data_IF_587880084899
#
_entry.id   IF_587880084899
#
_cell.length_a   1.000
_cell.length_b   1.000
_cell.length_c   1.000
_cell.angle_alpha   90.00
_cell.angle_beta   90.00
_cell.angle_gamma   90.00
#
_symmetry.space_group_name_H-M   'P 1'
#
loop_
_entity.id
_entity.type
_entity.pdbx_description
1 polymer ?
#
# COMPACT_ATOMS: atom_id res chain seq x y z
N UNK A 1 7.24 -11.80 2.28
CA UNK A 1 8.98 -11.49 1.04
C UNK A 1 9.60 -9.81 1.93
N UNK A 2 10.73 -10.35 1.89
CA UNK A 2 12.08 -9.45 2.11
C UNK A 2 12.89 -9.81 1.38
N UNK A 3 13.44 -9.11 0.13
CA UNK A 3 14.16 -9.21 -0.77
C UNK A 3 15.31 -7.81 -0.59
N UNK A 4 14.64 -7.31 0.31
CA UNK A 4 16.26 -6.24 1.12
C UNK A 4 16.89 -6.99 2.26
N UNK A 5 16.98 -8.18 2.81
CA UNK A 5 17.42 -9.16 3.63
C UNK A 5 18.68 -8.76 3.21
N UNK A 6 19.88 -9.08 4.53
CA UNK A 6 21.48 -9.40 4.16
C UNK A 6 21.67 -10.97 4.25
N UNK A 7 20.84 -11.42 4.23
CA UNK A 7 20.33 -13.21 4.14
C UNK A 7 20.37 -13.51 3.12
N UNK A 8 20.95 -14.13 2.36
CA UNK A 8 21.03 -14.19 1.16
C UNK A 8 19.42 -15.41 0.91
N UNK A 9 19.50 -16.30 1.53
CA UNK A 9 18.60 -17.91 1.80
C UNK A 9 17.57 -17.00 1.92
N UNK A 10 16.72 -15.92 2.66
CA UNK A 10 15.76 -15.38 2.71
C UNK A 10 15.01 -13.86 1.12
N UNK A 11 16.09 -13.57 0.89
CA UNK A 11 16.02 -13.61 -0.57
C UNK A 11 15.73 -14.28 -1.69
N UNK A 12 16.81 -15.49 -1.73
CA UNK A 12 15.84 -16.64 -2.65
C UNK A 12 14.67 -17.07 -2.59
N UNK A 13 14.41 -17.36 -0.97
CA UNK A 13 12.70 -17.60 -0.93
C UNK A 13 12.11 -17.09 -1.00
N UNK A 14 12.53 -15.26 -1.13
CA UNK A 14 11.34 -14.29 -1.20
C UNK A 14 11.21 -14.43 -2.98
N UNK A 15 12.22 -14.51 -3.60
CA UNK A 15 12.22 -14.32 -5.05
C UNK A 15 11.21 -15.71 -5.67
N UNK A 16 12.03 -16.87 -4.98
CA UNK A 16 10.67 -18.22 -5.29
C UNK A 16 9.42 -17.76 -4.93
N UNK A 17 9.34 -16.77 -3.85
CA UNK A 17 7.90 -16.84 -3.39
C UNK A 17 7.05 -15.68 -4.39
N UNK A 18 7.87 -14.83 -4.86
CA UNK A 18 6.78 -13.63 -5.96
C UNK A 18 7.02 -14.25 -7.40
N UNK A 19 7.76 -15.09 -7.41
CA UNK A 19 7.61 -15.97 -9.15
C UNK A 19 6.20 -17.15 -8.60
N UNK A 20 6.21 -17.49 -7.73
CA UNK A 20 5.03 -18.50 -7.36
C UNK A 20 3.77 -17.96 -7.51
N UNK A 21 3.81 -16.69 -7.01
CA UNK A 21 2.32 -16.09 -6.52
C UNK A 21 2.47 -15.04 -8.51
N UNK A 22 3.21 -14.91 -8.87
CA UNK A 22 2.75 -14.53 -10.16
C UNK A 22 2.61 -15.34 -11.12
N UNK A 23 3.17 -16.74 -10.99
CA UNK A 23 2.01 -18.17 -11.99
C UNK A 23 0.80 -18.04 -11.49
N UNK A 24 0.37 -17.98 -9.98
CA UNK A 24 -0.53 -18.02 -9.58
C UNK A 24 -1.75 -16.97 -10.04
N UNK A 25 -1.41 -15.91 -10.26
CA UNK A 25 -2.17 -14.66 -11.00
C UNK A 25 -2.33 -14.91 -12.52
N UNK A 26 -1.50 -15.40 -13.23
CA UNK A 26 -1.47 -16.12 -14.50
C UNK A 26 -2.45 -17.27 -14.96
N UNK A 27 -2.88 -18.07 -13.96
CA UNK A 27 -3.37 -18.96 -13.56
C UNK A 27 -4.94 -18.72 -13.71
N UNK A 28 -5.01 -17.79 -12.72
CA UNK A 28 -6.32 -16.89 -12.44
C UNK A 28 -6.72 -16.15 -13.63
N UNK A 29 -5.78 -16.08 -14.36
CA UNK A 29 -6.37 -15.20 -15.66
C UNK A 29 -6.82 -13.15 -14.77
N UNK A 30 -6.13 -12.83 -13.87
CA UNK A 30 -6.19 -11.87 -13.11
C UNK A 30 -5.23 -10.73 -12.81
N UNK A 31 -5.62 -9.49 -13.79
CA UNK A 31 -4.57 -8.60 -13.85
C UNK A 31 -4.85 -7.87 -12.19
N UNK A 32 -3.70 -8.14 -11.63
CA UNK A 32 -3.71 -8.00 -10.08
C UNK A 32 -1.40 -7.15 -9.53
N UNK A 33 -1.65 -6.57 -9.16
CA UNK A 33 -0.45 -6.16 -8.37
C UNK A 33 -0.13 -7.00 -7.46
N UNK A 34 1.55 -7.29 -7.06
CA UNK A 34 2.17 -7.23 -5.56
C UNK A 34 2.36 -6.83 -5.03
N UNK A 35 1.65 -6.50 -3.88
CA UNK A 35 1.73 -5.10 -2.57
C UNK A 35 3.39 -5.75 -1.73
N UNK A 36 4.32 -4.75 -1.42
CA UNK A 36 5.38 -5.20 -0.75
C UNK A 36 5.55 -4.39 0.13
N UNK A 37 6.00 -4.50 1.52
CA UNK A 37 7.41 -3.46 2.26
C UNK A 37 8.29 -3.68 1.81
N UNK A 38 9.44 -2.35 1.68
CA UNK A 38 10.49 -2.69 1.85
C UNK A 38 11.55 -3.75 2.55
N UNK A 39 10.73 -3.80 3.79
CA UNK A 39 11.35 -4.60 4.42
C UNK A 39 11.84 -4.50 5.78
N UNK A 40 13.20 -4.86 6.29
CA UNK A 40 14.21 -4.61 7.21
C UNK A 40 15.25 -3.36 6.89
N UNK A 41 15.54 -2.20 7.74
CA UNK A 41 16.52 -1.14 7.57
C UNK A 41 18.38 -1.67 8.02
N UNK A 42 18.43 -3.39 8.45
CA UNK A 42 19.84 -3.76 8.65
C UNK A 42 20.94 -2.46 8.21
N UNK A 43 22.05 -2.22 9.34
CA UNK A 43 23.14 -0.96 8.38
C UNK A 43 22.50 0.44 8.30
N UNK A 44 21.15 0.56 8.31
CA UNK A 44 20.59 1.76 8.33
C UNK A 44 19.38 1.93 7.39
N UNK A 45 18.79 2.97 7.28
CA UNK A 45 17.32 2.80 6.34
C UNK A 45 18.06 3.20 4.82
N UNK A 46 19.06 3.84 4.73
CA UNK A 46 19.17 3.54 2.94
C UNK A 46 19.95 2.75 2.83
N UNK A 47 20.55 2.07 3.23
CA UNK A 47 21.23 0.68 3.04
C UNK A 47 20.19 -0.67 2.75
N UNK A 48 19.05 -0.05 3.34
CA UNK A 48 17.94 -1.25 3.17
C UNK A 48 17.26 -1.19 2.06
N UNK A 49 17.25 0.32 1.47
CA UNK A 49 16.65 0.93 0.32
C UNK A 49 17.49 0.55 -0.89
N UNK A 50 18.53 0.76 -0.51
CA UNK A 50 19.89 0.45 -1.71
C UNK A 50 19.73 -1.10 -2.53
N UNK A 51 19.64 -2.03 -0.80
CA UNK A 51 19.94 -3.77 -1.09
C UNK A 51 18.52 -4.00 -2.04
N UNK A 52 17.16 -3.16 -1.37
CA UNK A 52 16.17 -3.53 -2.05
C UNK A 52 15.84 -3.23 -3.82
N UNK A 53 16.36 -1.91 -4.01
CA UNK A 53 16.21 -1.34 -5.58
C UNK A 53 17.53 -2.33 -6.12
N UNK A 54 18.70 -3.35 -5.94
CA UNK A 54 19.16 -3.76 -6.67
C UNK A 54 18.47 -5.46 -6.61
N UNK A 55 18.29 -6.03 -5.53
CA UNK A 55 17.80 -7.08 -5.97
C UNK A 55 16.15 -7.17 -6.67
N UNK A 56 15.52 -5.34 -6.85
CA UNK A 56 14.38 -5.81 -7.68
C UNK A 56 14.91 -5.59 -8.94
N UNK A 57 15.99 -4.56 -9.20
CA UNK A 57 16.34 -4.53 -10.98
C UNK A 57 16.93 -6.37 -11.65
N UNK A 58 16.89 -7.57 -10.70
CA UNK A 58 17.69 -8.67 -10.75
C UNK A 58 16.69 -9.53 -10.50
N UNK A 59 15.18 -9.10 -10.76
CA UNK A 59 14.20 -9.81 -10.64
C UNK A 59 13.72 -10.12 -12.58
N UNK A 60 13.27 -10.70 -12.75
CA UNK A 60 12.27 -11.25 -13.64
C UNK A 60 11.56 -9.76 -13.86
N UNK A 61 11.45 -9.17 -15.17
CA UNK A 61 10.66 -8.30 -16.02
C UNK A 61 9.52 -8.25 -15.85
N UNK A 62 8.87 -9.50 -15.29
CA UNK A 62 7.25 -9.74 -15.54
C UNK A 62 6.80 -9.68 -14.21
N UNK A 63 7.78 -10.19 -13.23
CA UNK A 63 7.41 -10.03 -11.72
C UNK A 63 8.15 -8.51 -11.35
N UNK A 64 9.30 -8.15 -12.18
CA UNK A 64 9.07 -6.51 -11.83
C UNK A 64 7.47 -5.57 -12.20
N UNK A 65 7.26 -6.15 -13.30
CA UNK A 65 5.90 -4.87 -13.54
C UNK A 65 5.23 -5.02 -12.50
N UNK A 66 4.44 -6.42 -12.05
CA UNK A 66 3.71 -6.74 -11.13
C UNK A 66 3.65 -6.10 -9.43
N UNK A 67 5.13 -5.82 -9.23
CA UNK A 67 5.16 -5.06 -7.88
C UNK A 67 5.39 -3.67 -7.89
N UNK A 68 4.31 -3.46 -6.77
CA UNK A 68 3.74 -2.09 -6.02
C UNK A 68 4.75 -2.23 -4.62
N UNK A 69 5.08 -0.87 -4.39
CA UNK A 69 5.66 -0.38 -3.25
C UNK A 69 4.61 -0.03 -1.87
N UNK A 70 4.60 -0.56 -0.98
CA UNK A 70 3.47 0.50 -0.10
C UNK A 70 4.31 1.30 1.81
N UNK A 71 4.12 1.90 2.11
CA UNK A 71 4.64 2.77 3.04
C UNK A 71 4.88 1.52 4.11
N UNK A 72 5.47 1.86 5.28
CA UNK A 72 5.07 0.82 6.80
C UNK A 72 5.22 1.86 7.67
N UNK A 73 4.52 0.88 8.85
CA UNK A 73 3.92 1.76 9.96
C UNK A 73 5.52 2.44 10.94
N UNK A 74 6.60 1.49 10.51
CA UNK A 74 7.75 1.97 11.60
C UNK A 74 8.71 2.41 10.83
N UNK A 75 9.51 1.93 9.68
CA UNK A 75 10.81 1.97 9.64
C UNK A 75 11.09 3.56 8.04
N UNK A 76 9.98 2.75 6.89
CA UNK A 76 9.82 3.43 5.58
C UNK A 76 8.65 4.29 5.78
N UNK A 77 8.29 5.38 6.25
CA UNK A 77 7.15 6.46 5.67
C UNK A 77 7.05 6.93 3.76
N UNK A 78 5.91 7.53 3.44
CA UNK A 78 5.69 7.96 1.98
C UNK A 78 6.77 8.19 1.61
N UNK A 79 7.66 9.52 1.84
CA UNK A 79 8.20 9.97 1.12
C UNK A 79 10.04 8.97 1.06
N UNK A 80 10.06 8.31 1.85
CA UNK A 80 11.38 6.88 1.89
C UNK A 80 10.51 5.93 0.19
N UNK A 81 9.46 5.65 0.53
CA UNK A 81 9.06 4.66 -0.16
C UNK A 81 8.95 5.32 -1.81
N UNK A 82 8.58 6.70 -1.86
CA UNK A 82 7.71 7.45 -2.97
C UNK A 82 9.60 7.38 -3.91
N UNK A 83 10.78 7.90 -2.86
CA UNK A 83 11.58 7.77 -3.85
C UNK A 83 11.97 6.61 -4.58
N UNK A 84 11.83 5.77 -4.12
CA UNK A 84 12.32 4.08 -4.28
C UNK A 84 11.16 3.84 -5.33
N UNK A 85 10.03 4.48 -5.39
CA UNK A 85 9.00 4.17 -6.71
C UNK A 85 9.45 4.88 -7.58
N UNK A 86 9.65 5.60 -7.40
CA UNK A 86 10.24 7.03 -8.68
C UNK A 86 11.66 6.41 -9.14
N UNK A 87 13.10 5.79 -8.59
CA UNK A 87 13.87 5.59 -9.03
C UNK A 87 13.90 4.04 -9.86
N UNK A 88 12.84 3.27 -9.51
CA UNK A 88 12.46 1.86 -10.06
C UNK A 88 11.54 2.44 -11.10
N UNK A 89 10.20 3.05 -11.36
CA UNK A 89 9.76 3.29 -11.91
C UNK A 89 8.29 2.47 -11.81
N UNK A 90 8.33 2.60 -10.31
CA UNK A 90 6.54 1.12 -10.24
C UNK A 90 6.10 2.14 -9.38
N UNK A 91 4.90 1.95 -9.32
CA UNK A 91 3.56 2.50 -8.33
C UNK A 91 3.85 2.41 -7.23
N UNK A 92 3.64 3.44 -6.34
CA UNK A 92 2.91 3.06 -4.54
C UNK A 92 1.67 3.02 -4.62
N UNK A 93 1.54 2.19 -3.24
CA UNK A 93 0.66 1.62 -2.28
C UNK A 93 0.43 2.99 -1.22
N UNK A 94 -0.25 3.93 -1.24
CA UNK A 94 -0.30 4.45 0.70
C UNK A 94 -1.16 3.44 1.15
N UNK A 95 -0.38 3.31 2.21
CA UNK A 95 -1.28 2.81 3.94
C UNK A 95 -1.24 3.92 4.43
N UNK A 96 -2.96 4.45 4.64
CA UNK A 96 -2.81 6.13 5.20
C UNK A 96 -2.67 5.76 6.96
N UNK A 97 -3.29 4.43 7.13
CA UNK A 97 -2.84 3.89 8.53
C UNK A 97 -1.52 3.97 8.41
N UNK A 98 -0.50 3.54 7.97
CA UNK A 98 0.94 3.51 8.64
C UNK A 98 1.42 4.51 7.98
N UNK A 99 0.70 5.71 7.49
CA UNK A 99 1.43 7.17 7.30
C UNK A 99 1.27 8.13 8.40
N UNK A 100 -0.32 7.16 9.44
CA UNK A 100 -0.66 8.15 10.94
C UNK A 100 0.42 7.65 11.74
N UNK A 101 0.81 5.98 11.73
CA UNK A 101 1.86 5.59 12.54
C UNK A 101 3.39 6.14 12.55
N UNK A 102 3.39 6.61 11.19
CA UNK A 102 4.82 7.01 10.68
C UNK A 102 4.90 8.10 9.62
N UNK A 103 5.08 9.07 10.08
CA UNK A 103 4.67 10.32 9.63
C UNK A 103 5.92 10.21 8.37
N UNK A 104 5.71 10.92 7.63
CA UNK A 104 6.54 11.96 6.83
C UNK A 104 7.19 13.33 7.22
N UNK A 105 7.75 14.25 6.66
CA UNK A 105 8.29 15.36 6.92
C UNK A 105 7.13 16.72 6.52
N UNK A 106 6.94 15.94 4.51
CA UNK A 106 6.07 16.60 4.29
C UNK A 106 4.47 15.92 4.45
N UNK A 107 3.56 16.84 4.55
CA UNK A 107 2.27 16.75 4.04
C UNK A 107 1.54 15.88 3.62
N UNK A 108 0.69 14.66 3.80
CA UNK A 108 -0.16 13.70 2.80
C UNK A 108 -0.48 14.76 1.53
N UNK A 109 -1.04 15.63 2.09
CA UNK A 109 -1.55 16.84 0.58
C UNK A 109 -0.11 17.11 -0.19
N UNK A 110 0.62 17.15 0.11
CA UNK A 110 1.63 17.47 -0.74
C UNK A 110 2.30 16.39 -1.55
N UNK A 111 2.11 14.89 -0.98
CA UNK A 111 2.63 13.54 -1.13
C UNK A 111 2.02 12.69 -2.17
N UNK A 112 0.11 13.09 -2.18
CA UNK A 112 -0.71 12.36 -2.66
C UNK A 112 -0.57 12.76 -4.32
N UNK A 113 0.15 13.81 -5.00
CA UNK A 113 0.01 14.18 -6.08
C UNK A 113 1.11 13.87 -6.91
N UNK A 114 2.40 13.55 -6.05
CA UNK A 114 3.36 12.61 -6.30
C UNK A 114 3.35 11.07 -6.25
N UNK A 115 2.08 10.09 -5.91
CA UNK A 115 1.89 9.46 -5.45
C UNK A 115 0.76 8.87 -6.83
N UNK A 116 0.27 9.43 -6.76
CA UNK A 116 -1.18 9.38 -8.34
C UNK A 116 0.07 9.37 -9.52
N UNK A 117 1.27 10.49 -9.81
CA UNK A 117 1.94 10.47 -10.89
C UNK A 117 2.72 8.85 -10.93
N UNK A 118 2.84 8.15 -9.87
CA UNK A 118 3.18 6.70 -10.39
C UNK A 118 2.61 5.78 -11.02
N UNK A 119 1.18 6.06 -10.88
CA UNK A 119 0.31 5.32 -11.26
C UNK A 119 -0.08 5.43 -12.99
N UNK A 120 0.54 6.77 -13.37
CA UNK A 120 0.12 7.38 -14.93
C UNK A 120 0.48 5.83 -15.99
N UNK A 121 1.55 5.50 -15.68
CA UNK A 121 2.00 4.49 -16.89
C UNK A 121 1.28 2.84 -16.58
N UNK A 122 0.18 3.08 -15.63
CA UNK A 122 -0.48 1.65 -15.08
C UNK A 122 -1.77 2.05 -16.02
N UNK A 123 -2.78 0.72 -16.31
CA UNK A 123 -3.61 0.61 -17.00
C UNK A 123 -4.91 0.53 -15.57
N UNK A 124 -4.78 0.12 -14.01
CA UNK A 124 -5.37 0.15 -12.79
C UNK A 124 -5.05 1.98 -12.30
N UNK A 125 -6.81 2.22 -11.62
CA UNK A 125 -6.41 3.42 -10.85
C UNK A 125 -5.57 3.20 -9.32
N UNK A 126 -5.32 3.94 -8.83
CA UNK A 126 -3.96 3.76 -8.04
C UNK A 126 -4.91 3.44 -6.90
N UNK A 127 -3.98 2.68 -5.79
CA UNK A 127 -4.39 1.45 -5.03
C UNK A 127 -3.58 2.29 -3.81
N UNK A 128 -4.92 2.13 -2.75
CA UNK A 128 -4.71 3.04 -1.49
C UNK A 128 -5.34 1.92 -0.49
N UNK A 129 -4.83 1.56 1.00
CA UNK A 129 -4.84 0.91 1.76
C UNK A 129 -5.44 2.16 2.69
N UNK A 130 -6.52 1.59 3.58
CA UNK A 130 -7.41 1.66 4.73
C UNK A 130 -7.28 1.13 6.20
N UNK A 131 -7.32 1.10 6.94
CA UNK A 131 -7.83 0.77 8.41
C UNK A 131 -7.80 2.05 9.41
N UNK A 132 -8.14 1.26 10.38
CA UNK A 132 -8.47 2.27 12.05
C UNK A 132 -7.69 1.20 12.79
N UNK A 133 -7.40 2.00 13.66
CA UNK A 133 -6.51 1.87 14.64
C UNK A 133 -7.45 1.31 15.67
N UNK A 134 -6.79 -0.17 16.46
CA UNK A 134 -7.60 -0.94 17.38
C UNK A 134 -7.83 -0.01 18.49
N UNK A 135 -7.50 0.74 19.08
CA UNK A 135 -7.62 2.18 20.07
C UNK A 135 -6.41 2.78 20.06
N UNK A 136 -6.68 3.74 21.13
CA UNK A 136 -5.85 5.59 21.39
C UNK A 136 -4.20 4.76 22.06
N UNK A 137 -4.55 3.61 22.69
CA UNK A 137 -3.17 2.83 23.76
C UNK A 137 -2.79 1.79 22.68
N UNK A 138 -3.42 1.16 21.35
CA UNK A 138 -2.55 0.11 20.61
C UNK A 138 -3.05 0.62 19.13
N UNK A 139 -2.81 1.82 18.95
CA UNK A 139 -2.85 2.83 17.47
C UNK A 139 -2.30 2.19 15.86
N UNK A 140 -1.09 1.12 16.21
CA UNK A 140 -0.33 0.84 15.47
C UNK A 140 -1.42 -0.72 14.91
N UNK A 141 -2.01 -1.40 16.02
CA UNK A 141 -2.99 -2.73 15.09
C UNK A 141 -4.02 -2.24 14.37
N UNK A 142 -4.75 -2.58 13.21
CA UNK A 142 -5.78 -2.62 12.97
C UNK A 142 -7.10 -2.76 14.22
N UNK A 143 -7.98 -2.67 13.73
CA UNK A 143 -9.08 -2.24 14.82
C UNK A 143 -10.02 -4.06 13.44
N UNK A 144 -11.21 -4.11 14.55
CA UNK A 144 -11.94 -5.21 13.85
C UNK A 144 -12.82 -4.59 12.74
N UNK A 145 -13.17 -3.31 12.72
CA UNK A 145 -13.85 -2.60 12.16
C UNK A 145 -13.67 -1.40 11.63
N UNK A 146 -14.03 -0.54 10.59
CA UNK A 146 -13.61 0.61 10.11
C UNK A 146 -14.57 1.55 11.04
N UNK A 147 -14.09 3.00 11.62
CA UNK A 147 -14.50 4.05 12.50
C UNK A 147 -15.33 4.79 11.03
N UNK A 148 -16.09 5.27 10.74
CA UNK A 148 -16.89 5.88 9.81
C UNK A 148 -16.41 7.33 9.26
N UNK A 149 -16.00 8.08 11.12
CA UNK A 149 -15.72 9.37 10.67
C UNK A 149 -14.46 9.45 9.89
N UNK A 150 -13.67 8.38 10.41
CA UNK A 150 -12.32 8.39 9.93
C UNK A 150 -11.90 8.27 8.62
N UNK A 151 -12.89 7.07 7.81
CA UNK A 151 -12.84 7.08 6.80
C UNK A 151 -13.39 8.07 5.82
N UNK A 152 -14.47 8.69 6.06
CA UNK A 152 -15.15 9.82 5.44
C UNK A 152 -14.20 10.87 5.36
N UNK A 153 -13.76 11.56 5.78
CA UNK A 153 -12.34 12.64 6.42
C UNK A 153 -11.40 12.05 5.29
N UNK A 154 -11.21 10.87 5.42
CA UNK A 154 -9.69 10.37 4.65
C UNK A 154 -10.77 10.43 3.18
N UNK A 155 -12.04 10.14 2.40
CA UNK A 155 -12.58 10.11 1.43
C UNK A 155 -12.45 11.81 0.57
N UNK A 156 -13.00 12.52 2.01
CA UNK A 156 -13.00 14.27 1.70
C UNK A 156 -11.26 14.45 0.92
N UNK A 157 -10.58 14.22 1.48
CA UNK A 157 -9.23 14.63 1.45
C UNK A 157 -9.05 14.10 0.06
N UNK A 158 -9.27 12.54 -0.52
CA UNK A 158 -8.88 12.20 -2.15
C UNK A 158 -9.66 12.82 -2.73
N UNK A 159 -11.10 13.54 -2.76
CA UNK A 159 -11.70 13.94 -3.20
C UNK A 159 -11.58 15.29 -4.20
N UNK A 160 -10.38 15.85 -3.18
CA UNK A 160 -9.72 17.17 -3.96
C UNK A 160 -8.82 17.10 -5.28
N UNK A 161 -8.75 15.48 -5.30
CA UNK A 161 -7.60 15.65 -6.48
C UNK A 161 -8.26 14.78 -7.75
N UNK A 162 -9.41 14.75 -8.18
CA UNK A 162 -10.91 14.11 -8.96
C UNK A 162 -9.68 12.79 -9.72
N UNK A 163 -9.44 12.22 -9.04
CA UNK A 163 -8.94 10.70 -9.52
C UNK A 163 -9.48 9.50 -9.14
N UNK A 164 -9.61 8.78 -9.68
CA UNK A 164 -10.25 7.24 -9.10
C UNK A 164 -9.41 6.51 -8.03
N UNK A 165 -9.59 5.87 -7.69
CA UNK A 165 -8.74 5.12 -6.69
C UNK A 165 -9.44 4.00 -6.30
N UNK A 166 -8.93 2.92 -6.21
CA UNK A 166 -9.30 1.34 -5.85
C UNK A 166 -8.70 1.51 -4.37
N UNK A 167 -9.52 1.32 -3.08
CA UNK A 167 -9.20 1.09 -1.81
C UNK A 167 -9.61 -0.11 -1.54
N UNK A 168 -8.41 -0.76 -0.64
CA UNK A 168 -7.94 -1.98 0.21
C UNK A 168 -8.58 -1.24 1.52
N UNK A 169 -9.85 -2.10 2.51
CA UNK A 169 -10.01 -2.25 3.36
C UNK A 169 -9.46 -2.86 4.26
N UNK A 170 -8.24 -2.49 5.61
CA UNK A 170 -7.78 -3.43 5.70
C UNK A 170 -8.92 -3.81 7.50
N UNK A 171 -9.35 -4.50 7.77
CA UNK A 171 -10.05 -4.82 9.20
C UNK A 171 -10.07 -6.18 9.53
N UNK A 172 -9.63 -6.35 10.52
CA UNK A 172 -9.71 -8.00 10.91
C UNK A 172 -10.98 -9.11 10.87
N UNK A 173 -11.92 -7.83 10.63
CA UNK A 173 -13.52 -8.68 10.16
C UNK A 173 -14.03 -8.56 8.62
N UNK A 174 -12.77 -8.61 7.91
CA UNK A 174 -12.71 -8.84 6.66
C UNK A 174 -13.93 -8.04 5.96
N UNK A 175 -14.62 -8.67 5.14
CA UNK A 175 -16.00 -8.63 4.17
C UNK A 175 -16.71 -7.81 4.90
N UNK A 176 -17.33 -8.65 6.65
CA UNK A 176 -18.03 -8.45 7.67
C UNK A 176 -17.82 -6.37 8.05
N UNK A 177 -16.80 -6.15 7.58
CA UNK A 177 -16.14 -4.88 8.13
C UNK A 177 -16.67 -4.01 7.35
N UNK A 178 -16.66 -4.22 5.88
CA UNK A 178 -16.77 -3.50 4.27
C UNK A 178 -18.45 -3.77 4.83
N UNK A 179 -18.78 -4.32 4.61
CA UNK A 179 -20.31 -4.48 4.78
C UNK A 179 -21.34 -3.35 5.98
N UNK A 180 -20.61 -4.04 7.18
CA UNK A 180 -20.53 -2.86 8.05
C UNK A 180 -20.72 -1.20 7.83
N UNK A 181 -19.28 -0.94 7.42
CA UNK A 181 -18.92 0.04 6.79
C UNK A 181 -19.93 0.82 5.80
N UNK A 182 -20.03 0.31 4.76
CA UNK A 182 -21.35 0.62 3.61
C UNK A 182 -22.79 1.23 4.24
N UNK A 183 -23.05 -0.05 4.94
CA UNK A 183 -24.39 0.45 5.40
C UNK A 183 -24.35 1.80 7.01
N UNK A 184 -22.94 2.03 7.12
CA UNK A 184 -23.00 3.32 8.39
C UNK A 184 -22.58 4.20 7.33
N UNK A 185 -22.02 4.35 6.35
CA UNK A 185 -22.15 5.53 5.30
C UNK A 185 -23.78 5.81 4.93
N UNK A 186 -24.36 4.84 4.61
CA UNK A 186 -25.52 5.16 3.91
C UNK A 186 -26.87 5.67 4.85
N UNK A 187 -26.46 4.98 6.03
CA UNK A 187 -27.17 5.71 6.98
C UNK A 187 -27.16 7.20 7.89
N UNK A 188 -25.56 7.22 7.17
CA UNK A 188 -25.64 9.01 7.39
C UNK A 188 -25.87 9.96 6.00
N UNK A 189 -26.41 9.77 5.08
CA UNK A 189 -26.40 10.16 3.99
C UNK A 189 -25.35 10.44 3.06
N UNK A 190 -24.14 9.46 3.28
CA UNK A 190 -22.72 9.42 2.51
C UNK A 190 -23.14 8.92 1.50
N UNK A 191 -23.63 9.04 0.25
CA UNK A 191 -23.83 8.04 -0.92
C UNK A 191 -22.22 7.77 -1.44
N UNK A 192 -21.43 7.00 -1.56
CA UNK A 192 -21.10 5.92 -2.50
C UNK A 192 -21.20 5.87 -3.72
N UNK A 193 -20.71 6.40 -4.85
CA UNK A 193 -21.22 5.99 -6.08
C UNK A 193 -21.12 5.41 -6.72
N UNK A 194 -21.66 4.24 -7.37
CA UNK A 194 -21.40 2.99 -7.90
C UNK A 194 -21.94 1.69 -6.99
N UNK A 195 -22.33 1.57 -5.57
CA UNK A 195 -23.33 0.68 -5.03
C UNK A 195 -24.73 0.58 -5.34
N UNK A 196 -25.03 0.28 -6.52
CA UNK A 196 -26.16 -0.30 -6.91
C UNK A 196 -25.95 -1.28 -7.16
#
# INVERSE_FOLDING_TARGET
>A
CVINSIHNDVVEASVRLLNHHLKMMELMGIEMKLVLHMGGGTYGKRAGMNRFMKVFRSLDPKVQSKIVLENDDKLYHVEDVLEVCRMLEIPMVLDYHHHLCNPSEASITMLLPKIYETWKKENLPPKMHFSSPASRRDFRNHHDYIEPGHFINFIELLKQYETDVDLMIEAKKKDEALFRLVRQLRFNDYILEGTT
#
